data_IF_230758982312
#
_entry.id   IF_230758982312
#
_cell.length_a   1.000
_cell.length_b   1.000
_cell.length_c   1.000
_cell.angle_alpha   90.00
_cell.angle_beta   90.00
_cell.angle_gamma   90.00
#
_symmetry.space_group_name_H-M   'P 1'
#
loop_
_entity.id
_entity.type
_entity.pdbx_description
1 polymer ?
#
# COMPACT_ATOMS: atom_id res chain seq x y z
N UNK A 1 21.42 6.64 -11.70
CA UNK A 1 20.66 5.74 -12.16
C UNK A 1 19.96 5.05 -11.43
N UNK A 2 18.51 5.27 -10.84
CA UNK A 2 17.84 4.49 -9.68
C UNK A 2 17.62 3.32 -10.28
N UNK A 3 18.24 2.08 -9.57
CA UNK A 3 18.12 0.57 -9.88
C UNK A 3 16.86 0.55 -8.95
N UNK A 4 15.34 0.73 -9.56
CA UNK A 4 14.28 -0.01 -9.28
C UNK A 4 14.10 -1.43 -9.15
N UNK A 5 14.41 -2.04 -8.26
CA UNK A 5 13.91 -3.47 -7.62
C UNK A 5 12.75 -3.98 -8.50
N UNK A 6 12.35 -4.50 -8.92
CA UNK A 6 10.92 -4.60 -9.61
C UNK A 6 10.08 -4.61 -7.57
N UNK A 7 9.42 -4.27 -7.29
CA UNK A 7 8.65 -4.16 -6.65
C UNK A 7 7.91 -5.20 -6.06
N UNK A 8 8.43 -5.91 -4.98
CA UNK A 8 6.98 -7.21 -4.85
C UNK A 8 6.09 -6.66 -5.11
N UNK A 9 5.04 -7.06 -5.77
CA UNK A 9 3.24 -7.45 -5.56
C UNK A 9 2.55 -8.14 -4.05
N UNK A 10 1.70 -6.98 -3.84
CA UNK A 10 0.73 -8.12 -1.95
C UNK A 10 -0.45 -7.65 -3.01
N UNK A 11 -1.53 -8.80 -3.33
CA UNK A 11 -3.06 -8.88 -3.21
C UNK A 11 -3.74 -8.05 -2.04
N UNK A 12 -4.40 -7.18 -2.49
CA UNK A 12 -5.15 -6.22 -1.86
C UNK A 12 -5.97 -7.22 -0.95
N UNK A 13 -6.58 -8.62 -0.89
CA UNK A 13 -7.06 -9.03 -0.54
C UNK A 13 -6.32 -9.76 0.55
N UNK A 14 -4.70 -9.83 0.77
CA UNK A 14 -4.19 -10.78 1.21
C UNK A 14 -3.68 -9.69 2.28
N UNK A 15 -4.06 -8.98 2.37
CA UNK A 15 -3.42 -7.23 3.48
C UNK A 15 -3.62 -7.69 4.42
N UNK A 16 -4.91 -8.02 5.20
CA UNK A 16 -5.08 -8.45 6.55
C UNK A 16 -4.14 -9.05 7.07
N UNK A 17 -3.88 -10.69 6.35
CA UNK A 17 -3.37 -11.94 6.72
C UNK A 17 -1.44 -11.50 6.73
N UNK A 18 -1.32 -10.73 5.60
CA UNK A 18 -0.23 -10.30 5.64
C UNK A 18 0.37 -9.21 6.67
N UNK A 19 -0.58 -8.46 7.41
CA UNK A 19 -0.63 -7.82 8.88
C UNK A 19 -0.67 -8.61 10.00
N UNK A 20 -1.32 -8.90 9.72
CA UNK A 20 -1.47 -10.54 11.40
C UNK A 20 -0.20 -11.08 10.89
N UNK A 21 0.31 -11.34 10.09
CA UNK A 21 1.98 -12.34 10.62
C UNK A 21 2.44 -12.29 11.88
N UNK A 22 2.51 -13.58 12.19
CA UNK A 22 3.42 -13.84 13.34
C UNK A 22 5.23 -13.23 12.96
N UNK A 23 5.61 -13.09 11.62
CA UNK A 23 6.57 -12.83 10.79
C UNK A 23 7.14 -11.10 10.90
N UNK A 24 5.57 -10.25 11.28
CA UNK A 24 5.77 -8.56 11.62
C UNK A 24 6.47 -8.23 12.37
N UNK A 25 7.79 -7.31 11.88
CA UNK A 25 8.23 -6.77 12.94
C UNK A 25 8.11 -5.46 13.51
N UNK A 26 6.85 -5.06 13.31
CA UNK A 26 6.43 -3.78 13.53
C UNK A 26 5.48 -2.80 12.56
N UNK A 27 4.67 -2.05 12.83
CA UNK A 27 3.69 -1.67 12.60
C UNK A 27 3.95 -1.67 10.95
N UNK A 28 3.43 -1.28 9.75
CA UNK A 28 3.22 -1.56 8.60
C UNK A 28 2.74 0.04 7.86
N UNK A 29 4.06 0.68 7.23
CA UNK A 29 3.54 2.15 6.79
C UNK A 29 2.93 1.92 5.21
N UNK A 30 1.92 2.81 5.21
CA UNK A 30 0.43 2.84 3.87
C UNK A 30 1.44 4.18 3.37
N UNK A 31 1.57 3.96 2.34
CA UNK A 31 2.09 5.26 1.51
C UNK A 31 1.15 5.47 -0.16
N UNK A 32 0.28 6.25 -0.24
CA UNK A 32 -0.38 6.32 -1.16
C UNK A 32 0.40 7.06 -2.30
N UNK A 33 0.45 7.06 -3.08
CA UNK A 33 1.35 7.72 -4.57
C UNK A 33 -0.25 8.17 -5.45
N UNK A 34 0.07 9.64 -5.48
CA UNK A 34 -1.17 10.27 -6.36
C UNK A 34 -0.65 10.83 -7.71
N UNK A 35 -1.53 10.34 -8.41
CA UNK A 35 -1.54 10.38 -9.85
C UNK A 35 -2.94 10.87 -10.60
N UNK A 36 -3.03 11.85 -10.87
CA UNK A 36 -3.80 13.20 -11.59
C UNK A 36 -5.17 12.22 -12.09
N UNK A 37 -4.91 11.36 -12.93
CA UNK A 37 -6.47 10.93 -13.85
C UNK A 37 -6.54 9.45 -13.12
N UNK A 38 -6.06 8.54 -12.22
CA UNK A 38 -5.89 7.55 -11.86
C UNK A 38 -6.39 7.66 -10.49
N UNK A 39 -6.25 8.69 -9.99
CA UNK A 39 -6.49 8.75 -7.82
C UNK A 39 -5.27 8.50 -7.50
N UNK A 40 -5.41 7.26 -6.00
CA UNK A 40 -4.06 6.96 -5.44
C UNK A 40 -3.72 5.15 -5.71
N UNK A 41 -2.65 5.15 -6.00
CA UNK A 41 -1.64 3.86 -5.89
C UNK A 41 -1.25 3.20 -4.63
N UNK A 42 -1.16 2.56 -4.05
CA UNK A 42 -1.33 1.77 -2.61
C UNK A 42 0.32 1.46 -3.00
N UNK A 43 1.00 1.62 -1.85
CA UNK A 43 2.46 0.37 -1.60
C UNK A 43 2.44 0.43 0.22
N UNK A 44 2.43 -0.55 0.51
CA UNK A 44 3.11 -0.55 2.12
C UNK A 44 5.18 -0.86 1.90
N UNK A 45 4.95 -0.50 3.56
CA UNK A 45 6.20 -0.67 3.84
C UNK A 45 6.51 -1.10 4.86
N UNK A 46 6.97 -2.38 5.14
CA UNK A 46 7.18 -2.91 6.56
C UNK A 46 8.73 -2.89 7.33
N UNK A 47 9.61 -1.86 6.61
CA UNK A 47 10.43 -1.53 7.93
C UNK A 47 11.95 -2.66 7.05
N UNK A 48 11.47 -3.84 6.45
CA UNK A 48 12.41 -4.35 5.33
C UNK A 48 12.01 -4.22 3.99
N UNK A 49 10.94 -4.10 3.50
CA UNK A 49 10.14 -4.19 2.25
C UNK A 49 9.99 -3.48 1.53
N UNK A 50 9.44 -2.84 0.32
CA UNK A 50 8.09 -1.95 0.27
C UNK A 50 7.50 -2.62 -0.97
N UNK A 51 6.06 -3.26 -0.77
CA UNK A 51 5.47 -4.02 -1.91
C UNK A 51 4.25 -3.12 -2.34
N UNK A 52 3.89 -2.83 -3.97
CA UNK A 52 2.88 -2.40 -4.41
C UNK A 52 1.43 -3.98 -4.38
N UNK A 53 0.56 -2.69 -3.69
CA UNK A 53 -0.44 -3.22 -3.91
C UNK A 53 -1.22 -3.48 -5.04
N UNK A 54 -1.58 -4.92 -5.31
CA UNK A 54 -2.91 -5.25 -6.27
C UNK A 54 -4.00 -5.85 -5.94
N UNK A 55 -4.59 -5.48 -7.04
CA UNK A 55 -6.18 -6.41 -7.36
C UNK A 55 -5.99 -7.90 -7.49
N UNK A 56 -7.02 -8.92 -7.46
CA UNK A 56 -7.09 -9.72 -7.94
C UNK A 56 -6.70 -10.77 -9.20
N UNK A 57 -6.34 -9.43 -9.96
CA UNK A 57 -5.50 -9.84 -11.50
C UNK A 57 -4.01 -9.53 -11.45
N UNK A 58 -3.76 -9.45 -10.23
CA UNK A 58 -2.53 -8.86 -10.19
C UNK A 58 -1.73 -7.70 -10.65
N UNK A 59 -3.10 -6.77 -11.29
CA UNK A 59 -2.63 -5.50 -11.73
C UNK A 59 -2.55 -4.59 -10.71
N UNK A 60 -1.81 -3.43 -10.18
CA UNK A 60 -2.06 -2.24 -9.20
C UNK A 60 -3.27 -1.61 -9.17
N UNK A 61 -3.62 -1.55 -7.94
CA UNK A 61 -5.26 -0.78 -7.93
C UNK A 61 -4.59 0.35 -7.54
N UNK A 62 -5.85 0.94 -7.86
CA UNK A 62 -5.93 2.57 -7.72
C UNK A 62 -7.45 2.45 -7.10
N UNK A 63 -7.40 3.36 -5.95
CA UNK A 63 -8.08 4.48 -5.24
C UNK A 63 -8.33 5.35 -5.63
N UNK A 64 -9.82 5.81 -5.86
CA UNK A 64 -10.02 6.96 -6.43
C UNK A 64 -9.75 8.48 -5.26
N UNK A 65 -10.36 8.12 -4.58
CA UNK A 65 -10.13 9.27 -3.07
C UNK A 65 -9.15 8.26 -2.21
N UNK A 66 -8.66 9.14 -1.38
CA UNK A 66 -8.12 9.04 0.02
C UNK A 66 -8.93 8.32 0.74
N UNK A 67 -9.97 8.65 0.88
CA UNK A 67 -11.36 8.70 1.77
C UNK A 67 -11.63 7.27 1.60
N UNK A 68 -11.90 6.73 0.29
CA UNK A 68 -11.99 5.04 0.24
C UNK A 68 -11.14 4.46 0.24
N UNK A 69 -9.50 4.94 0.27
CA UNK A 69 -8.53 3.95 0.70
C UNK A 69 -8.65 3.92 2.38
N UNK A 70 -8.94 5.01 3.07
CA UNK A 70 -8.95 4.58 4.19
C UNK A 70 -9.94 3.86 4.90
N UNK A 71 -11.53 3.66 4.17
CA UNK A 71 -12.69 2.91 4.77
C UNK A 71 -12.14 1.65 4.53
N UNK A 72 -11.75 0.74 3.21
CA UNK A 72 -10.75 0.07 2.89
C UNK A 72 -9.98 -0.85 3.82
N UNK A 73 -9.10 0.24 4.54
CA UNK A 73 -7.99 -0.23 5.46
C UNK A 73 -8.39 -0.19 7.30
N UNK A 74 -9.95 0.41 7.10
CA UNK A 74 -10.62 0.73 8.47
C UNK A 74 -9.93 -0.80 9.56
N UNK A 75 -10.24 -1.87 9.34
CA UNK A 75 -10.20 -3.30 9.69
C UNK A 75 -8.76 -3.78 9.49
N UNK A 76 -7.85 -2.90 8.93
CA UNK A 76 -6.51 -4.11 8.68
C UNK A 76 -5.76 -3.50 10.19
N UNK A 77 -5.34 -4.34 10.39
CA UNK A 77 -4.52 -4.23 12.36
C UNK A 77 -3.12 -4.01 11.86
N UNK A 78 -2.98 -3.63 13.09
CA UNK A 78 -0.71 -3.23 12.82
C UNK A 78 -0.32 -2.03 11.71
N UNK A 79 -1.34 -1.54 11.31
CA UNK A 79 -0.84 -0.83 9.99
C UNK A 79 -0.19 0.82 11.33
N UNK A 80 0.64 1.62 10.42
CA UNK A 80 1.11 2.91 11.17
C UNK A 80 -0.47 3.59 11.60
N UNK A 81 -0.20 4.51 12.58
CA UNK A 81 -0.99 5.33 12.67
C UNK A 81 -1.39 6.86 12.04
N UNK A 82 -0.10 6.75 11.01
CA UNK A 82 0.45 7.93 10.11
C UNK A 82 0.44 7.25 8.56
N UNK A 83 -0.38 7.95 8.15
CA UNK A 83 -0.73 7.48 6.20
C UNK A 83 0.60 8.57 5.23
N UNK A 84 1.12 7.97 4.36
CA UNK A 84 1.89 8.82 3.66
C UNK A 84 1.06 9.25 2.47
N UNK A 85 1.29 10.21 1.91
CA UNK A 85 0.80 10.62 0.63
C UNK A 85 2.15 11.58 0.08
N UNK A 86 2.41 10.53 -1.26
CA UNK A 86 3.52 11.17 -1.77
C UNK A 86 2.41 11.50 -3.52
N UNK A 87 2.88 12.92 -3.42
CA UNK A 87 2.27 14.20 -4.68
C UNK A 87 2.65 14.22 -5.81
N UNK A 88 4.02 13.51 -6.31
CA UNK A 88 4.87 14.09 -7.16
C UNK A 88 4.35 13.88 -8.85
N UNK A 89 3.32 13.39 -8.87
CA UNK A 89 2.47 13.17 -9.71
C UNK A 89 0.97 13.51 -10.22
N UNK A 90 1.01 14.70 -8.94
CA UNK A 90 -0.47 15.26 -9.30
C UNK A 90 -0.95 16.42 -10.20
#
# INVERSE_FOLDING_TARGET
MSTTTPDKSLSFRNLEDYCDSLERRGEIQVILYAERKRGYAMRIDDGTESRVIVDSHGMQLWFRTVDQALEDLADVPYLSENLIIVRSSW
#
